data_IF_016483360034
#
_entry.id   IF_016483360034
#
_cell.length_a   1.000
_cell.length_b   1.000
_cell.length_c   1.000
_cell.angle_alpha   90.00
_cell.angle_beta   90.00
_cell.angle_gamma   90.00
#
_symmetry.space_group_name_H-M   'P 1'
#
loop_
_entity.id
_entity.type
_entity.pdbx_description
1 polymer ?
#
# COMPACT_ATOMS: atom_id res chain seq x y z
N UNK A 1 -15.91 -3.99 -7.03
CA UNK A 1 -14.89 -3.40 -5.66
C UNK A 1 -13.71 -4.69 -5.98
N UNK A 2 -13.62 -5.70 -5.54
CA UNK A 2 -12.62 -6.91 -6.09
C UNK A 2 -11.62 -6.54 -7.08
N UNK A 3 -12.39 -6.58 -8.40
CA UNK A 3 -11.24 -5.81 -9.20
C UNK A 3 -10.89 -4.65 -9.76
N UNK A 4 -11.37 -3.69 -9.01
CA UNK A 4 -10.75 -2.58 -8.80
C UNK A 4 -9.75 -2.45 -8.24
N UNK A 5 -9.96 -3.33 -6.89
CA UNK A 5 -8.89 -3.38 -5.94
C UNK A 5 -7.16 -3.96 -6.51
N UNK A 6 -7.89 -4.92 -7.19
CA UNK A 6 -6.83 -5.90 -7.69
C UNK A 6 -5.80 -5.21 -8.89
N UNK A 7 -6.72 -4.24 -10.00
CA UNK A 7 -6.32 -3.49 -10.22
C UNK A 7 -5.25 -2.37 -9.58
N UNK A 8 -5.57 -1.82 -8.91
CA UNK A 8 -5.00 -0.31 -8.70
C UNK A 8 -4.16 -0.71 -7.08
N UNK A 9 -3.77 -2.21 -7.13
CA UNK A 9 -2.53 -2.39 -6.45
C UNK A 9 -1.74 -3.53 -7.42
N UNK A 10 -2.05 -3.43 -8.56
CA UNK A 10 -1.01 -4.25 -9.28
C UNK A 10 0.67 -3.84 -9.35
N UNK A 11 0.48 -2.70 -9.05
CA UNK A 11 1.78 -2.07 -9.57
C UNK A 11 3.10 -2.52 -8.41
N UNK A 12 2.37 -3.44 -7.47
CA UNK A 12 3.06 -4.36 -6.29
C UNK A 12 4.37 -5.68 -7.05
N UNK A 13 3.41 -6.19 -7.60
CA UNK A 13 3.96 -6.92 -8.93
C UNK A 13 5.51 -6.20 -9.11
N UNK A 14 5.48 -4.71 -10.01
CA UNK A 14 6.56 -4.40 -10.40
C UNK A 14 7.64 -4.17 -9.08
N UNK A 15 7.33 -3.44 -8.24
CA UNK A 15 8.16 -2.98 -7.01
C UNK A 15 8.49 -4.37 -6.55
N UNK A 16 8.30 -5.45 -6.39
CA UNK A 16 8.05 -7.12 -6.05
C UNK A 16 9.45 -7.47 -6.54
N UNK A 17 10.05 -6.77 -7.60
CA UNK A 17 10.88 -7.56 -8.46
C UNK A 17 12.81 -6.96 -8.06
N UNK A 18 13.44 -7.87 -8.25
CA UNK A 18 14.80 -7.56 -7.39
C UNK A 18 15.63 -6.17 -8.02
N UNK A 19 15.52 -5.61 -9.11
CA UNK A 19 15.90 -4.76 -9.70
C UNK A 19 15.32 -3.26 -10.61
N UNK A 20 13.43 -3.67 -9.59
CA UNK A 20 12.92 -3.02 -10.10
C UNK A 20 13.23 -1.07 -10.41
N UNK A 21 14.40 -1.35 -9.84
CA UNK A 21 14.43 0.47 -9.63
C UNK A 21 15.52 0.57 -11.46
N UNK A 22 16.26 -0.67 -11.61
CA UNK A 22 17.20 -0.06 -12.37
C UNK A 22 16.78 -0.99 -13.40
N UNK A 23 15.68 -1.70 -13.90
CA UNK A 23 15.24 -2.74 -14.77
C UNK A 23 14.64 -1.13 -15.88
N UNK A 24 15.01 -1.46 -17.02
CA UNK A 24 14.57 -0.96 -18.41
C UNK A 24 14.44 -0.17 -18.38
N UNK A 25 16.35 0.18 -18.04
CA UNK A 25 16.88 2.08 -18.37
C UNK A 25 16.05 2.90 -17.39
N UNK A 26 16.24 1.99 -16.37
CA UNK A 26 15.76 2.87 -15.00
C UNK A 26 14.02 3.45 -15.18
N UNK A 27 13.16 2.85 -16.13
CA UNK A 27 12.24 3.55 -16.08
C UNK A 27 11.26 3.91 -14.99
N UNK A 28 10.77 2.62 -14.43
CA UNK A 28 10.48 2.68 -13.66
C UNK A 28 10.91 4.04 -12.07
N UNK A 29 12.23 4.37 -11.82
CA UNK A 29 12.89 5.43 -11.00
C UNK A 29 12.44 7.05 -11.39
N UNK A 30 12.33 6.36 -13.22
CA UNK A 30 12.01 8.04 -13.71
C UNK A 30 10.42 8.04 -13.47
N UNK A 31 9.27 7.44 -13.58
CA UNK A 31 8.08 7.78 -12.63
C UNK A 31 8.02 7.84 -11.38
N UNK A 32 8.67 7.19 -10.06
CA UNK A 32 9.06 7.87 -9.10
C UNK A 32 9.75 9.13 -8.54
N UNK A 33 10.02 9.84 -9.76
CA UNK A 33 10.93 10.75 -9.43
C UNK A 33 12.13 10.54 -8.30
N UNK A 34 12.45 9.12 -8.79
CA UNK A 34 13.74 8.07 -7.92
C UNK A 34 13.23 8.04 -6.50
N UNK A 35 11.55 8.74 -5.99
CA UNK A 35 11.16 7.82 -5.00
C UNK A 35 12.20 9.43 -3.82
N UNK A 36 12.50 10.37 -4.43
CA UNK A 36 13.42 11.52 -3.43
C UNK A 36 14.62 10.62 -2.93
N UNK A 37 15.27 9.78 -3.68
CA UNK A 37 16.44 9.11 -3.94
C UNK A 37 17.73 9.85 -4.59
N UNK A 38 18.66 9.62 -4.62
CA UNK A 38 19.58 10.60 -5.17
C UNK A 38 19.99 9.53 -6.36
N UNK A 39 19.33 8.13 -6.23
CA UNK A 39 19.56 7.52 -8.01
C UNK A 39 18.78 6.29 -7.63
N UNK A 40 18.51 5.38 -8.77
CA UNK A 40 17.92 4.45 -9.05
C UNK A 40 18.23 3.27 -8.18
N UNK A 41 19.84 2.99 -7.85
CA UNK A 41 20.16 2.06 -7.25
C UNK A 41 20.37 2.20 -5.18
N UNK A 42 20.25 3.74 -5.11
CA UNK A 42 19.58 4.57 -4.18
C UNK A 42 17.98 3.91 -3.77
N UNK A 43 17.18 3.98 -4.93
CA UNK A 43 16.19 3.90 -4.48
C UNK A 43 15.29 2.50 -4.48
N UNK A 44 16.35 1.18 -5.07
CA UNK A 44 16.16 0.08 -4.94
C UNK A 44 15.76 -0.69 -3.72
N UNK A 45 16.86 -1.08 -2.48
CA UNK A 45 16.65 -1.49 -0.96
C UNK A 45 15.41 -1.00 -0.36
N UNK A 46 14.68 0.92 -1.10
CA UNK A 46 13.53 0.86 -0.20
C UNK A 46 12.38 -0.32 -1.29
N UNK A 47 12.50 -0.37 -2.26
CA UNK A 47 11.62 -1.66 -2.79
C UNK A 47 11.81 -2.87 -2.26
N UNK A 48 12.54 -3.22 -1.68
CA UNK A 48 13.18 -4.27 -1.45
C UNK A 48 11.69 -5.03 -0.45
N UNK A 49 11.39 -4.09 0.77
CA UNK A 49 10.08 -4.52 1.06
C UNK A 49 8.78 -5.30 0.72
N UNK A 50 8.98 -5.36 -0.79
CA UNK A 50 7.95 -5.73 -1.74
C UNK A 50 8.48 -6.80 -1.86
N UNK A 51 9.63 -6.52 -2.41
CA UNK A 51 10.50 -8.47 -3.14
C UNK A 51 10.51 -9.23 -1.74
N UNK A 52 10.68 -8.79 -0.49
CA UNK A 52 10.94 -9.82 0.35
C UNK A 52 9.66 -10.31 1.16
N UNK A 53 8.37 -9.96 0.89
CA UNK A 53 6.79 -9.85 1.39
C UNK A 53 6.42 -10.46 0.35
N UNK A 54 5.77 -10.58 -0.95
CA UNK A 54 5.13 -11.13 -1.66
C UNK A 54 5.30 -12.17 -1.98
N UNK A 55 4.56 -13.08 -2.16
CA UNK A 55 4.36 -14.36 -2.78
C UNK A 55 5.75 -15.24 -1.81
N UNK A 56 6.10 -14.44 -0.81
CA UNK A 56 6.91 -15.41 0.31
C UNK A 56 5.73 -15.95 1.41
N UNK A 57 5.79 -14.32 1.84
CA UNK A 57 4.59 -14.46 3.24
C UNK A 57 3.46 -14.00 2.67
N UNK A 58 3.18 -13.09 1.67
CA UNK A 58 1.56 -12.94 1.44
C UNK A 58 1.48 -13.48 -0.03
N UNK A 59 0.05 -13.16 -0.05
CA UNK A 59 -0.34 -13.11 -1.67
C UNK A 59 0.31 -12.39 -2.54
N UNK A 60 0.82 -13.22 -3.58
CA UNK A 60 1.06 -12.27 -4.91
C UNK A 60 -0.15 -12.19 -5.80
N UNK A 61 -0.49 -10.80 -5.86
CA UNK A 61 -1.67 -10.40 -6.77
C UNK A 61 -1.89 -10.91 -7.47
N UNK A 62 -2.69 -10.90 -8.67
CA UNK A 62 -2.58 -11.55 -9.85
C UNK A 62 -1.48 -10.21 -11.12
N UNK A 63 -1.11 -10.47 -12.12
CA UNK A 63 -0.84 -9.95 -12.94
C UNK A 63 -1.83 -9.05 -14.42
N UNK A 64 -2.72 -8.19 -13.86
CA UNK A 64 -3.75 -7.95 -14.94
C UNK A 64 -2.93 -7.47 -16.47
N UNK A 65 -3.88 -7.60 -17.25
CA UNK A 65 -3.82 -6.91 -18.86
C UNK A 65 -3.81 -5.17 -18.74
N UNK A 66 -3.35 -4.63 -19.59
CA UNK A 66 -4.02 -3.24 -19.80
C UNK A 66 -5.30 -3.05 -20.38
N UNK A 67 -6.01 -3.99 -21.55
CA UNK A 67 -6.80 -3.72 -21.24
C UNK A 67 -8.14 -4.05 -19.85
N UNK A 68 -7.70 -4.40 -18.97
CA UNK A 68 -8.13 -4.54 -17.25
C UNK A 68 -7.85 -3.47 -16.70
N UNK A 69 -6.65 -2.87 -16.77
CA UNK A 69 -6.50 -1.69 -16.28
C UNK A 69 -7.11 -0.75 -16.93
N UNK A 70 -7.10 -0.59 -18.10
CA UNK A 70 -7.89 0.88 -18.63
C UNK A 70 -9.43 0.36 -18.33
N UNK A 71 -9.84 -0.70 -18.02
CA UNK A 71 -11.43 -0.70 -17.84
C UNK A 71 -11.57 0.04 -16.27
N UNK A 72 -10.63 -0.35 -15.62
CA UNK A 72 -10.63 0.33 -13.86
C UNK A 72 -10.04 1.65 -13.80
N UNK A 73 -8.98 1.98 -14.30
CA UNK A 73 -7.98 2.97 -14.60
C UNK A 73 -7.95 3.88 -15.87
N UNK A 74 -9.18 4.49 -16.43
CA UNK A 74 -9.20 5.19 -17.66
C UNK A 74 -8.15 5.87 -17.90
N UNK A 75 -7.83 7.25 -16.70
CA UNK A 75 -6.42 7.87 -16.62
C UNK A 75 -5.76 7.18 -16.55
N UNK A 76 -4.60 7.89 -17.13
CA UNK A 76 -2.43 7.58 -16.59
C UNK A 76 -2.18 7.65 -15.13
N UNK A 77 -2.89 6.65 -14.75
CA UNK A 77 -2.18 6.39 -13.18
C UNK A 77 -1.41 6.33 -12.49
N UNK A 78 -0.23 6.54 -11.46
CA UNK A 78 0.79 5.84 -11.14
C UNK A 78 0.42 4.25 -11.41
N UNK A 79 -0.44 3.42 -11.40
CA UNK A 79 -0.22 1.77 -11.55
C UNK A 79 -0.14 1.90 -13.12
N UNK A 80 -1.26 2.49 -14.27
CA UNK A 80 -0.56 2.22 -15.28
C UNK A 80 0.86 2.93 -15.79
N UNK A 81 1.19 3.91 -15.50
CA UNK A 81 2.84 4.34 -15.44
C UNK A 81 3.92 3.22 -15.02
N UNK A 82 3.46 2.72 -14.12
CA UNK A 82 4.36 1.45 -13.52
C UNK A 82 3.95 0.11 -14.66
N UNK A 83 3.21 0.11 -14.57
CA UNK A 83 3.18 -1.10 -15.53
C UNK A 83 3.74 -1.15 -17.26
N UNK A 84 3.60 0.10 -17.47
CA UNK A 84 4.60 0.39 -18.60
C UNK A 84 5.71 0.64 -18.56
N UNK A 85 6.30 1.09 -17.67
CA UNK A 85 7.92 1.25 -16.91
C UNK A 85 8.84 -0.14 -16.90
N UNK A 86 7.45 -1.49 -16.31
CA UNK A 86 7.89 -2.40 -16.41
C UNK A 86 6.75 -3.38 -16.61
N UNK A 87 6.55 -3.93 -18.08
CA UNK A 87 5.45 -4.46 -18.71
C UNK A 87 5.81 -6.02 -17.70
N UNK A 88 4.97 -6.52 -17.32
CA UNK A 88 4.73 -7.96 -16.59
C UNK A 88 3.70 -8.68 -17.85
N UNK A 89 3.98 -9.92 -18.07
CA UNK A 89 3.52 -11.44 -18.36
C UNK A 89 2.14 -10.85 -18.10
N UNK A 90 0.89 -11.32 -18.14
CA UNK A 90 -0.37 -11.46 -17.94
C UNK A 90 -0.19 -12.73 -16.58
N UNK A 91 -0.90 -12.39 -15.07
CA UNK A 91 0.06 -14.06 -14.64
C UNK A 91 -1.22 -14.30 -13.71
N UNK A 92 -1.58 -15.00 -12.95
CA UNK A 92 -3.31 -15.31 -11.97
C UNK A 92 -2.54 -15.11 -10.43
N UNK A 93 -1.47 -14.71 -10.15
CA UNK A 93 -0.80 -14.64 -8.94
C UNK A 93 -0.35 -15.93 -8.06
N UNK A 94 -0.34 -15.54 -7.17
CA UNK A 94 -0.39 -16.83 -6.27
C UNK A 94 -0.73 -16.52 -4.63
N UNK A 95 -1.32 -17.31 -4.11
CA UNK A 95 -2.03 -17.56 -2.62
C UNK A 95 -0.91 -17.34 -1.55
N UNK A 96 -0.97 -16.74 -0.24
CA UNK A 96 0.28 -17.19 0.27
C UNK A 96 0.11 -17.96 0.88
N UNK A 97 1.50 -18.98 0.62
CA UNK A 97 2.00 -20.38 1.38
C UNK A 97 1.97 -20.51 2.92
N UNK A 98 1.84 -18.70 3.34
CA UNK A 98 1.93 -19.22 5.21
C UNK A 98 0.66 -18.51 5.42
N UNK A 99 -0.30 -18.94 5.87
CA UNK A 99 -1.23 -18.14 6.59
C UNK A 99 -0.34 -17.26 7.91
N UNK A 100 -0.64 -15.73 7.77
CA UNK A 100 -0.17 -15.27 9.02
C UNK A 100 -1.37 -15.70 10.01
N UNK A 101 -1.18 -16.42 10.94
CA UNK A 101 -2.45 -16.27 11.96
C UNK A 101 -2.35 -15.49 12.72
N UNK A 102 -3.18 -15.43 13.46
CA UNK A 102 -3.10 -14.28 14.47
C UNK A 102 -2.03 -13.49 15.29
N UNK A 103 -1.90 -12.60 15.17
CA UNK A 103 -0.50 -11.93 16.02
C UNK A 103 -0.78 -11.84 17.26
N UNK A 104 -0.19 -12.89 18.00
CA UNK A 104 -0.63 -12.82 19.26
C UNK A 104 0.09 -12.07 20.54
N UNK A 105 -1.26 -11.72 21.32
CA UNK A 105 -0.26 -10.89 22.41
C UNK A 105 0.12 -9.43 22.23
N UNK A 106 -0.04 -9.13 20.70
CA UNK A 106 0.88 -7.84 20.59
C UNK A 106 -0.43 -6.60 20.72
N UNK A 107 0.02 -5.12 21.36
CA UNK A 107 -1.27 -4.47 21.13
C UNK A 107 -0.88 -3.73 20.07
N UNK A 108 -2.59 -3.13 19.50
CA UNK A 108 -2.28 -3.30 18.08
C UNK A 108 -3.01 -1.83 17.80
N UNK A 109 -2.56 -1.41 17.24
CA UNK A 109 -3.36 0.49 17.15
C UNK A 109 -3.40 0.51 15.09
N UNK A 110 -4.54 0.26 14.94
CA UNK A 110 -5.14 0.59 13.51
C UNK A 110 -5.58 1.88 13.10
N UNK A 111 -4.55 2.60 12.34
CA UNK A 111 -4.76 4.28 12.09
C UNK A 111 -4.82 3.83 10.76
N UNK A 112 -6.53 4.81 10.03
CA UNK A 112 -6.53 5.12 9.08
C UNK A 112 -7.45 5.74 8.59
N UNK A 113 -7.47 7.38 7.77
CA UNK A 113 -7.98 7.68 7.13
C UNK A 113 -9.11 7.30 6.48
N UNK A 114 -10.58 7.92 6.96
CA UNK A 114 -11.54 7.96 6.58
C UNK A 114 -11.65 8.73 4.87
N UNK A 115 -11.20 9.36 4.95
CA UNK A 115 -11.09 10.01 3.65
C UNK A 115 -9.97 9.62 2.67
N UNK A 116 -9.19 9.04 2.95
CA UNK A 116 -8.07 8.27 1.94
C UNK A 116 -8.96 7.49 0.74
N UNK A 117 -9.12 7.86 -0.83
CA UNK A 117 -9.97 7.08 -1.84
C UNK A 117 -8.76 5.85 -2.63
N UNK A 118 -8.00 5.04 -1.21
CA UNK A 118 -7.19 4.23 -1.70
C UNK A 118 -7.18 2.93 -1.01
N UNK A 119 -7.10 3.33 0.18
CA UNK A 119 -7.23 2.58 1.62
C UNK A 119 -9.10 2.22 1.95
N UNK A 120 -9.43 2.73 1.10
CA UNK A 120 -11.09 2.86 2.01
C UNK A 120 -11.59 1.98 3.12
N UNK A 121 -11.01 2.75 3.94
CA UNK A 121 -11.04 2.50 5.31
C UNK A 121 -12.37 2.57 6.59
N UNK A 122 -13.56 3.52 5.38
CA UNK A 122 -14.66 3.12 5.54
C UNK A 122 -15.23 2.20 5.39
N UNK A 123 -15.00 1.13 4.79
CA UNK A 123 -15.26 0.09 4.11
C UNK A 123 -15.26 -1.51 5.70
N UNK A 124 -16.34 -1.59 5.98
CA UNK A 124 -16.21 -2.98 6.83
C UNK A 124 -15.25 -3.83 6.52
N UNK A 125 -15.25 -4.28 5.56
CA UNK A 125 -13.39 -5.65 5.62
C UNK A 125 -12.73 -4.45 6.43
N UNK A 126 -11.94 -3.16 6.59
CA UNK A 126 -11.27 -2.50 7.06
C UNK A 126 -11.03 -2.95 8.39
N UNK A 127 -11.93 -3.07 9.16
CA UNK A 127 -12.32 -3.21 10.48
C UNK A 127 -11.99 -4.54 10.75
N UNK A 128 -11.88 -5.48 10.29
CA UNK A 128 -11.98 -6.81 10.02
C UNK A 128 -9.99 -7.18 10.54
N UNK A 129 -9.47 -5.97 11.06
CA UNK A 129 -7.84 -6.49 11.18
C UNK A 129 -8.08 -6.38 12.85
N UNK A 130 -8.65 -6.55 13.51
CA UNK A 130 -8.90 -7.06 14.79
C UNK A 130 -9.25 -8.29 14.79
N UNK A 131 -9.59 -9.31 13.82
CA UNK A 131 -9.94 -10.26 13.88
C UNK A 131 -8.42 -11.58 13.76
N UNK A 132 -6.96 -10.92 12.96
CA UNK A 132 -6.13 -11.49 13.09
C UNK A 132 -5.21 -10.59 14.01
N UNK A 133 -6.02 -9.93 15.23
CA UNK A 133 -5.03 -9.71 16.15
C UNK A 133 -5.40 -10.18 17.80
N UNK A 134 -4.92 -10.79 18.64
CA UNK A 134 -5.53 -11.08 20.21
C UNK A 134 -4.79 -10.20 20.89
N UNK A 135 -4.04 -9.73 21.07
CA UNK A 135 -3.70 -8.10 21.70
C UNK A 135 -4.73 -7.29 22.30
N UNK A 136 -4.52 -6.00 23.09
CA UNK A 136 -5.16 -4.87 22.98
C UNK A 136 -5.56 -4.39 20.80
N UNK A 137 -6.45 -4.70 20.61
CA UNK A 137 -6.64 -3.65 19.22
C UNK A 137 -7.37 -2.44 19.24
N UNK A 138 -7.14 -1.90 19.22
CA UNK A 138 -8.13 -0.45 18.66
C UNK A 138 -7.90 0.05 17.68
N UNK A 139 -8.60 0.75 17.07
CA UNK A 139 -9.19 1.44 15.33
C UNK A 139 -9.07 2.99 16.05
N UNK A 140 -8.33 3.56 14.89
CA UNK A 140 -8.98 5.14 14.69
C UNK A 140 -9.23 5.33 13.71
N UNK A 141 -10.33 5.99 13.36
CA UNK A 141 -10.92 6.59 11.98
C UNK A 141 -10.55 7.89 11.86
N UNK A 142 -9.30 8.42 11.68
CA UNK A 142 -9.11 9.70 11.07
C UNK A 142 -9.71 10.48 10.14
N UNK A 143 -9.88 12.18 10.29
CA UNK A 143 -10.23 12.78 9.55
C UNK A 143 -10.07 13.06 7.68
N UNK A 144 -9.12 12.41 7.81
CA UNK A 144 -8.25 12.46 6.79
C UNK A 144 -7.66 11.63 5.55
N UNK A 145 -6.60 11.86 4.68
CA UNK A 145 -6.70 11.01 3.25
C UNK A 145 -5.45 10.36 3.89
N UNK A 146 -4.73 10.23 2.79
CA UNK A 146 -3.75 9.24 2.98
C UNK A 146 -2.50 9.83 3.80
N UNK A 147 -2.30 10.98 3.45
CA UNK A 147 -1.13 11.73 4.70
C UNK A 147 -1.49 11.92 6.42
N UNK A 148 -1.93 11.11 7.17
CA UNK A 148 -2.16 11.12 8.63
C UNK A 148 -1.26 11.69 9.65
N UNK A 149 0.01 12.43 8.97
CA UNK A 149 0.93 13.23 9.96
C UNK A 149 1.64 14.52 9.54
N UNK A 150 0.18 14.88 8.43
CA UNK A 150 0.71 15.89 7.32
C UNK A 150 -0.89 16.73 7.17
N UNK A 151 -0.92 17.99 7.33
CA UNK A 151 -1.71 19.47 6.15
C UNK A 151 -1.77 19.54 5.08
N UNK A 152 -2.57 18.72 4.20
CA UNK A 152 -2.70 19.50 2.90
C UNK A 152 -3.72 18.64 1.88
N UNK A 153 -2.99 18.34 0.55
CA UNK A 153 -3.86 17.64 -0.70
C UNK A 153 -3.49 16.13 -0.09
N UNK A 154 -3.97 15.42 -0.66
CA UNK A 154 -4.26 14.08 0.24
C UNK A 154 -3.58 13.31 1.50
N UNK A 155 -3.89 14.27 2.74
CA UNK A 155 -3.40 14.36 3.75
C UNK A 155 -4.72 14.61 4.75
N UNK A 156 -4.39 15.29 6.06
CA UNK A 156 -4.92 16.13 6.92
C UNK A 156 -5.47 17.23 6.34
N UNK A 157 -7.07 17.90 6.78
CA UNK A 157 -7.40 18.83 6.46
C UNK A 157 -7.00 19.89 7.49
N UNK A 158 -6.77 19.88 8.67
CA UNK A 158 -6.41 20.19 9.72
C UNK A 158 -5.68 20.03 10.41
N UNK A 159 -4.87 20.99 10.91
CA UNK A 159 -3.10 20.20 11.87
C UNK A 159 -3.89 19.79 13.25
N UNK A 160 -5.83 19.96 13.79
CA UNK A 160 -6.49 19.37 14.62
C UNK A 160 -6.55 18.22 14.42
N UNK A 161 -6.82 17.60 12.80
CA UNK A 161 -6.97 15.99 12.73
C UNK A 161 -5.99 15.11 12.82
N UNK A 162 -4.91 15.81 12.03
CA UNK A 162 -3.03 15.31 12.34
C UNK A 162 -2.87 15.25 14.01
N UNK A 163 -2.92 16.38 14.73
CA UNK A 163 -2.90 16.14 16.23
C UNK A 163 -3.78 14.70 17.24
N UNK A 164 -4.91 14.73 16.41
CA UNK A 164 -5.54 13.26 16.54
C UNK A 164 -5.03 11.86 16.37
N UNK A 165 -4.43 12.26 15.36
CA UNK A 165 -3.78 10.84 15.15
C UNK A 165 -2.63 10.84 16.21
N UNK A 166 -2.05 11.28 16.32
CA UNK A 166 -0.91 11.58 17.67
C UNK A 166 -1.07 11.74 18.98
N UNK A 167 -1.99 12.14 19.33
CA UNK A 167 -3.27 11.84 20.42
C UNK A 167 -3.87 9.99 20.92
N UNK A 168 -4.04 9.53 19.27
CA UNK A 168 -4.44 7.80 19.07
C UNK A 168 -3.35 6.91 19.69
N UNK A 169 -2.17 7.50 18.97
CA UNK A 169 -0.67 6.89 19.19
C UNK A 169 -0.37 7.02 20.41
N UNK A 170 -0.32 8.48 21.37
CA UNK A 170 -0.36 8.23 22.22
C UNK A 170 -0.59 7.71 23.41
N UNK A 171 -2.20 7.46 22.96
CA UNK A 171 -3.06 6.86 24.36
C UNK A 171 -2.85 6.11 24.30
N UNK A 172 -2.49 4.58 22.63
CA UNK A 172 -2.27 3.69 22.59
C UNK A 172 -0.77 2.88 23.40
N UNK A 173 0.62 3.57 23.23
CA UNK A 173 1.77 3.56 23.97
C UNK A 173 1.60 3.43 25.64
N UNK A 174 0.63 4.81 25.92
CA UNK A 174 0.36 4.79 27.45
C UNK A 174 -0.05 3.71 28.06
N UNK A 175 -1.48 2.85 27.65
CA UNK A 175 -1.92 2.04 28.50
C UNK A 175 -1.71 0.52 28.10
#
# INVERSE_FOLDING_TARGET
AIEAQVVASNYFNQFALEDSATRNKSALAAVMNNGGFDSPEALQPALWWYNGSVGRYIARPPVVSEQLTAEYLPDVTLVAAVQQAIPLPVDQGEPTSRETGVVEGAPTLFICGEADPYLLCSEPWAFREQDVSSGNYSYYGAACAHGLLSVGDAACDTEDDAMGVMDAITAHILL
#
